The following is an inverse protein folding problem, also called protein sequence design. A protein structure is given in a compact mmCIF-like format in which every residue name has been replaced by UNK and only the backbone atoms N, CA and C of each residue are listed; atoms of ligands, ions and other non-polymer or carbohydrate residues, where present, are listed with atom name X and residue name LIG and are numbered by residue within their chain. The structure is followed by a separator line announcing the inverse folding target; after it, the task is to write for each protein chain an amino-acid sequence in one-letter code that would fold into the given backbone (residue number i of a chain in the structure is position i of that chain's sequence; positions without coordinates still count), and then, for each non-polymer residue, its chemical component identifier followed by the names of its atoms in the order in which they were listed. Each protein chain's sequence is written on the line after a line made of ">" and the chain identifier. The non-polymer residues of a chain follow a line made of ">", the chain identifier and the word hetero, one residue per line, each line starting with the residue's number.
data_IF_112512837262
#
_entry.id   IF_112512837262
#
_cell.length_a   1.000
_cell.length_b   1.000
_cell.length_c   1.000
_cell.angle_alpha   90.00
_cell.angle_beta   90.00
_cell.angle_gamma   90.00
#
_symmetry.space_group_name_H-M   'P 1'
#
loop_
_entity.id
_entity.type
_entity.pdbx_description
1 polymer ?
#
# COMPACT_ATOMS: atom_id res chain seq x y z
N UNK A 1 -3.38 -13.44 -9.16
CA UNK A 1 -4.40 -12.63 -8.48
C UNK A 1 -3.81 -13.01 -6.69
N UNK A 2 -2.92 -12.48 -6.31
CA UNK A 2 -2.97 -12.99 -4.87
C UNK A 2 -3.48 -12.18 -3.76
N UNK A 3 -5.07 -12.68 -3.59
CA UNK A 3 -6.24 -12.59 -2.70
C UNK A 3 -5.31 -12.04 -1.38
N UNK A 4 -5.81 -10.78 -0.68
CA UNK A 4 -5.28 -10.20 0.61
C UNK A 4 -5.72 -11.02 1.40
N UNK A 5 -5.32 -11.72 1.94
CA UNK A 5 -5.51 -12.71 3.18
C UNK A 5 -6.57 -12.14 3.89
N UNK A 6 -7.87 -11.73 3.57
CA UNK A 6 -8.45 -10.74 4.54
C UNK A 6 -8.77 -10.92 6.13
N UNK A 7 -9.00 -12.59 6.44
CA UNK A 7 -8.88 -12.91 7.26
C UNK A 7 -7.46 -12.80 8.54
N UNK A 8 -6.83 -12.07 8.23
CA UNK A 8 -5.79 -11.23 8.81
C UNK A 8 -5.81 -10.27 9.01
N UNK A 9 -6.67 -9.30 8.50
CA UNK A 9 -6.81 -7.90 8.64
C UNK A 9 -8.30 -8.06 9.99
N UNK A 10 -8.42 -6.74 10.83
CA UNK A 10 -9.28 -6.65 11.46
C UNK A 10 -10.74 -6.87 10.16
N UNK A 11 -12.29 -6.89 10.77
CA UNK A 11 -13.18 -6.67 10.37
C UNK A 11 -13.89 -5.10 9.90
N UNK A 12 -12.85 -4.28 10.78
CA UNK A 12 -13.51 -2.70 10.57
C UNK A 12 -12.17 -2.22 9.38
N UNK A 13 -11.10 -3.20 9.28
CA UNK A 13 -10.22 -2.57 8.77
C UNK A 13 -10.84 -1.45 7.50
N UNK A 14 -11.60 -1.83 6.80
CA UNK A 14 -11.92 -0.82 5.39
C UNK A 14 -12.24 0.80 6.02
N UNK A 15 -13.15 0.65 7.42
CA UNK A 15 -12.83 1.37 7.81
C UNK A 15 -11.75 2.66 8.34
N UNK A 16 -10.93 1.66 9.24
CA UNK A 16 -9.25 2.47 9.48
C UNK A 16 -8.78 2.91 8.50
N UNK A 17 -8.60 2.18 7.28
CA UNK A 17 -7.81 2.30 5.98
C UNK A 17 -8.37 3.58 5.27
N UNK A 18 -9.81 3.87 5.48
CA UNK A 18 -10.37 4.98 5.06
C UNK A 18 -10.13 5.90 6.14
N UNK A 19 -9.99 6.12 7.26
CA UNK A 19 -9.78 7.26 8.46
C UNK A 19 -8.35 7.84 8.21
N UNK A 20 -7.08 6.91 8.01
CA UNK A 20 -5.83 7.02 7.96
C UNK A 20 -5.49 7.70 6.21
N UNK A 21 -6.23 7.71 4.81
CA UNK A 21 -6.14 8.06 4.01
C UNK A 21 -6.91 9.46 4.07
N UNK A 22 -7.91 9.60 4.82
CA UNK A 22 -8.51 11.21 4.77
C UNK A 22 -7.46 11.78 5.67
N UNK A 23 -6.90 11.11 6.89
CA UNK A 23 -6.29 12.28 7.79
C UNK A 23 -4.81 12.66 6.88
N UNK A 24 -4.63 11.87 6.09
CA UNK A 24 -3.34 12.23 5.22
C UNK A 24 -4.01 13.09 4.35
N UNK A 25 -5.24 13.77 3.81
CA UNK A 25 -5.50 14.71 2.96
C UNK A 25 -5.55 13.79 1.48
N UNK A 26 -5.76 12.31 1.52
CA UNK A 26 -5.04 11.87 0.21
C UNK A 26 -3.76 12.00 -0.08
N UNK A 27 -2.78 12.08 0.90
CA UNK A 27 -1.36 12.45 0.22
C UNK A 27 -0.47 11.65 0.44
N UNK A 28 0.53 11.25 -0.19
CA UNK A 28 1.28 10.13 0.63
C UNK A 28 2.62 10.46 1.58
N UNK A 29 2.19 9.71 2.93
CA UNK A 29 3.20 10.56 3.95
C UNK A 29 4.60 10.44 3.93
N UNK A 30 5.22 10.04 2.71
CA UNK A 30 6.49 9.88 2.59
C UNK A 30 6.75 10.69 1.77
N UNK A 31 6.13 10.53 0.55
CA UNK A 31 6.83 11.93 -0.65
C UNK A 31 5.70 13.07 -0.95
N UNK A 32 4.84 13.17 -0.22
CA UNK A 32 3.69 14.71 -0.21
C UNK A 32 2.87 14.15 -1.88
N UNK A 33 3.41 13.05 -2.70
CA UNK A 33 2.45 13.09 -4.06
C UNK A 33 1.06 12.79 -3.51
N UNK A 34 0.41 13.95 -3.80
CA UNK A 34 -1.37 13.46 -4.17
C UNK A 34 -1.98 12.58 -4.64
N UNK A 35 -2.70 11.41 -4.15
CA UNK A 35 -3.30 10.48 -4.52
C UNK A 35 -4.97 10.95 -5.16
N UNK A 36 -5.42 9.35 -6.00
CA UNK A 36 -6.74 9.47 -6.15
C UNK A 36 -7.83 9.13 -4.93
N UNK A 37 -8.48 10.59 -4.57
CA UNK A 37 -9.47 10.68 -3.36
C UNK A 37 -10.84 9.24 -4.32
N UNK A 38 -11.67 8.90 -3.11
CA UNK A 38 -12.95 8.20 -3.98
C UNK A 38 -13.63 9.49 -4.66
N UNK A 39 -14.03 10.45 -4.52
CA UNK A 39 -14.26 11.37 -5.39
C UNK A 39 -13.77 12.07 -6.52
N UNK A 40 -12.45 11.93 -7.17
CA UNK A 40 -12.31 12.40 -7.68
C UNK A 40 -12.44 11.81 -9.04
N UNK A 41 -12.66 12.28 -10.14
CA UNK A 41 -13.33 11.82 -11.56
C UNK A 41 -11.76 11.30 -12.41
N UNK A 42 -12.12 10.42 -12.70
CA UNK A 42 -10.70 9.07 -13.26
C UNK A 42 -10.85 9.13 -14.74
N UNK A 43 -12.02 10.05 -15.65
CA UNK A 43 -12.35 10.10 -17.23
C UNK A 43 -10.53 10.54 -17.38
N UNK A 44 -10.00 10.58 -18.48
CA UNK A 44 -9.04 10.16 -19.23
C UNK A 44 -8.01 9.25 -18.41
N UNK A 45 -8.11 9.12 -17.24
CA UNK A 45 -7.11 7.91 -16.78
C UNK A 45 -6.89 6.57 -17.05
N UNK A 46 -5.88 6.43 -17.89
CA UNK A 46 -5.92 5.19 -18.04
C UNK A 46 -5.38 4.00 -16.33
N UNK A 47 -5.27 2.44 -17.07
CA UNK A 47 -5.29 1.75 -15.57
C UNK A 47 -3.53 2.15 -15.22
N UNK A 48 -2.94 2.05 -16.01
CA UNK A 48 -1.07 2.57 -14.79
C UNK A 48 -1.59 3.68 -13.97
N UNK A 49 -1.89 5.10 -15.15
CA UNK A 49 -2.15 6.16 -14.38
C UNK A 49 -2.81 6.29 -12.81
N UNK A 50 -3.47 5.21 -12.74
CA UNK A 50 -4.75 5.09 -11.69
C UNK A 50 -3.82 4.63 -10.85
N UNK A 51 -3.27 3.77 -10.86
CA UNK A 51 -2.40 2.40 -10.35
C UNK A 51 -0.94 3.17 -9.53
N UNK A 52 -0.10 4.44 -10.55
CA UNK A 52 0.47 4.59 -9.71
C UNK A 52 0.06 5.71 -8.70
N UNK A 53 -1.22 6.63 -8.95
CA UNK A 53 -1.91 7.65 -8.13
C UNK A 53 -3.20 6.93 -6.89
N UNK A 54 -2.80 5.41 -7.21
CA UNK A 54 -3.46 4.81 -5.76
C UNK A 54 -2.74 4.68 -4.62
N UNK A 55 -3.60 5.41 -3.75
CA UNK A 55 -3.27 5.16 -2.15
C UNK A 55 -3.39 4.13 -1.22
N UNK A 56 -2.46 3.89 -0.86
CA UNK A 56 -2.74 2.47 0.47
C UNK A 56 -2.16 2.78 1.82
N UNK A 57 -2.48 2.07 2.37
CA UNK A 57 -2.42 1.81 3.63
C UNK A 57 -1.58 0.95 4.39
N UNK A 58 -0.44 1.19 4.76
CA UNK A 58 0.98 -0.06 5.12
C UNK A 58 1.08 0.22 6.22
N UNK A 59 1.15 -1.15 7.02
CA UNK A 59 1.84 -1.75 8.34
C UNK A 59 3.40 -1.02 8.70
N UNK A 60 3.91 -0.46 9.12
CA UNK A 60 5.65 0.02 9.31
C UNK A 60 6.17 -1.47 9.34
N UNK A 61 5.45 -1.81 10.45
CA UNK A 61 5.84 -3.45 11.06
C UNK A 61 5.66 -4.60 10.28
N UNK A 62 4.51 -4.27 9.51
CA UNK A 62 4.22 -5.28 8.68
C UNK A 62 3.44 -6.58 8.89
N UNK A 63 2.78 -6.34 10.16
CA UNK A 63 2.58 -7.51 10.79
C UNK A 63 0.35 -6.34 10.46
N UNK A 64 -0.72 -7.11 9.72
CA UNK A 64 -1.76 -6.63 9.80
C UNK A 64 -2.54 -6.27 10.94
N UNK A 65 -2.15 -7.44 11.61
CA UNK A 65 -3.26 -7.35 12.96
C UNK A 65 -3.10 -6.51 13.66
N UNK A 66 -1.98 -5.09 13.35
CA UNK A 66 -1.42 -3.97 14.42
C UNK A 66 -1.51 -2.75 13.68
N UNK A 67 -3.10 -2.46 14.32
CA UNK A 67 -3.56 -1.14 13.89
C UNK A 67 -3.88 0.06 14.27
N UNK A 68 -2.28 0.35 15.29
CA UNK A 68 -2.39 0.91 16.28
C UNK A 68 -1.71 2.52 15.38
N UNK A 69 -2.35 3.70 15.46
CA UNK A 69 -2.07 4.56 13.97
C UNK A 69 -0.61 5.05 14.06
N UNK A 70 0.30 4.98 14.88
CA UNK A 70 1.98 5.27 14.84
C UNK A 70 1.75 3.54 13.90
N UNK A 71 1.49 2.67 13.86
CA UNK A 71 2.12 1.19 12.80
C UNK A 71 1.74 1.75 11.23
N UNK A 72 0.29 2.83 10.97
CA UNK A 72 -0.05 2.78 10.02
C UNK A 72 0.57 4.17 9.23
N UNK A 73 0.65 3.87 7.92
CA UNK A 73 1.45 4.70 6.91
C UNK A 73 0.56 4.66 5.61
N UNK A 74 -0.12 6.20 5.33
CA UNK A 74 -0.73 6.52 3.90
C UNK A 74 0.15 6.69 2.76
N UNK A 75 0.51 5.66 1.80
CA UNK A 75 1.59 5.56 0.78
C UNK A 75 1.06 5.46 -0.28
N UNK A 76 1.73 6.27 -1.51
CA UNK A 76 1.75 5.86 -2.74
C UNK A 76 2.06 4.67 -3.54
N UNK A 77 1.46 3.88 -4.24
CA UNK A 77 2.15 2.80 -4.92
C UNK A 77 3.41 2.58 -4.96
N UNK A 78 4.37 3.45 -5.62
CA UNK A 78 5.51 3.24 -5.82
C UNK A 78 6.56 3.59 -4.46
N UNK A 79 6.25 4.35 -3.27
CA UNK A 79 6.31 4.05 -1.86
C UNK A 79 6.15 2.98 -1.37
N UNK A 80 5.20 2.43 -1.55
CA UNK A 80 4.31 1.41 -0.92
C UNK A 80 5.63 0.11 -1.11
N UNK A 81 5.42 0.16 -2.71
CA UNK A 81 6.54 -1.24 -3.15
C UNK A 81 7.37 -0.84 -3.01
N UNK A 82 8.59 0.38 -2.13
CA UNK A 82 10.02 0.13 -2.38
C UNK A 82 10.11 0.15 -0.60
N UNK A 83 8.72 -0.46 0.30
CA UNK A 83 9.31 -0.92 1.61
C UNK A 83 9.25 -2.34 1.61
N UNK A 84 8.32 -2.72 0.38
CA UNK A 84 8.31 -4.54 -0.10
C UNK A 84 9.80 -4.58 -0.68
N UNK A 85 10.55 -4.23 -1.71
CA UNK A 85 11.16 -4.50 -2.72
C UNK A 85 12.75 -5.06 -1.99
N UNK A 86 12.92 -4.44 -0.84
CA UNK A 86 14.13 -4.86 0.14
C UNK A 86 14.10 -5.99 1.12
N UNK A 87 12.64 -6.01 1.07
CA UNK A 87 12.22 -7.69 1.96
C UNK A 87 12.72 -8.57 0.88
N UNK A 88 14.41 -9.03 0.43
CA UNK A 88 14.55 -9.71 -0.43
C UNK A 88 13.72 -11.60 -0.54
N UNK A 89 12.67 -11.75 -1.58
CA UNK A 89 12.12 -13.08 -1.48
C UNK A 89 12.62 -14.38 -1.23
N UNK A 90 12.62 -15.11 -1.00
CA UNK A 90 14.23 -16.61 -1.39
C UNK A 90 14.32 -16.29 -2.64
N UNK A 91 15.20 -16.13 -2.74
CA UNK A 91 16.23 -16.39 -4.14
C UNK A 91 15.98 -18.50 -3.97
N UNK A 92 15.62 -18.75 -4.86
CA UNK A 92 15.22 -20.41 -4.64
C UNK A 92 16.88 -21.04 -5.15
N UNK A 93 17.42 -21.94 -4.80
CA UNK A 93 17.98 -22.42 -4.80
C UNK A 93 18.64 -22.53 -6.65
N UNK A 94 17.81 -22.64 -7.18
CA UNK A 94 18.35 -22.29 -8.83
C UNK A 94 18.66 -20.98 -9.71
N UNK A 95 18.14 -20.34 -8.86
CA UNK A 95 18.29 -18.64 -9.21
C UNK A 95 19.82 -17.75 -8.59
N UNK A 96 20.39 -19.17 -7.45
CA UNK A 96 21.88 -18.84 -7.23
C UNK A 96 22.39 -19.29 -7.63
N UNK A 97 22.77 -20.65 -8.93
CA UNK A 97 23.20 -21.37 -9.80
C UNK A 97 23.79 -20.12 -10.80
N UNK A 98 25.01 -19.87 -11.00
CA UNK A 98 25.63 -19.52 -12.33
C UNK A 98 26.04 -20.21 -13.11
N UNK A 99 26.17 -21.92 -13.03
CA UNK A 99 26.38 -22.87 -13.85
C UNK A 99 25.93 -23.87 -13.38
#
# INVERSE_FOLDING_TARGET
>A
MTGKNRSRYSSNWDIIALEVKSKSDWKCTRCGMQCLRPTDKRDGLNRRERSIKTLVVHHRNYTPEDNRAENLAALCTACHMLFHTRRRGNVSPGQLSLW
#
